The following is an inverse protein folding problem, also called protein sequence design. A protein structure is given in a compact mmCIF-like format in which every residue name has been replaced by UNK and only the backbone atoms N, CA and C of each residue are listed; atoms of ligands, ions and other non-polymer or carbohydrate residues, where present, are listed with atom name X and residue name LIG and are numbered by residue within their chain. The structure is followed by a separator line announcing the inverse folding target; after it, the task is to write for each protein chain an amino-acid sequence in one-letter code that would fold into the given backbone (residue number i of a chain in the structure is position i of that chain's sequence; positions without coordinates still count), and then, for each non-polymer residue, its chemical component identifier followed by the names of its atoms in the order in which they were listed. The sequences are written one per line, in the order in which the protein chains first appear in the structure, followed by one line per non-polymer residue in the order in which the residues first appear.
data_IF_584984533222
#
_entry.id   IF_584984533222
#
_cell.length_a   1.000
_cell.length_b   1.000
_cell.length_c   1.000
_cell.angle_alpha   90.00
_cell.angle_beta   90.00
_cell.angle_gamma   90.00
#
_symmetry.space_group_name_H-M   'P 1'
#
loop_
_entity.id
_entity.type
_entity.pdbx_description
1 polymer ?
#
# COMPACT_ATOMS: atom_id res chain seq x y z
N UNK A 1 -11.19 3.02 23.00
CA UNK A 1 -9.85 3.55 22.32
C UNK A 1 -10.46 4.59 21.78
N UNK A 2 -9.06 5.57 22.01
CA UNK A 2 -9.29 6.94 21.25
C UNK A 2 -8.51 6.76 20.15
N UNK A 3 -9.50 6.56 18.52
CA UNK A 3 -8.94 6.05 17.46
C UNK A 3 -7.72 7.18 16.99
N UNK A 4 -7.50 8.21 17.08
CA UNK A 4 -6.42 9.48 16.39
C UNK A 4 -5.23 8.72 16.68
N UNK A 5 -4.68 7.53 17.67
CA UNK A 5 -3.57 6.74 17.68
C UNK A 5 -3.33 5.99 16.54
N UNK A 6 -4.61 5.32 15.96
CA UNK A 6 -4.37 4.66 14.92
C UNK A 6 -4.22 4.89 13.38
N UNK A 7 -4.19 6.46 13.60
CA UNK A 7 -4.16 7.21 12.14
C UNK A 7 -3.37 8.21 11.61
N UNK A 8 -1.78 7.50 12.83
CA UNK A 8 -1.11 8.74 12.64
C UNK A 8 0.19 7.36 12.02
N UNK A 9 1.21 8.03 10.07
CA UNK A 9 1.70 7.21 9.80
C UNK A 9 2.56 6.65 10.89
N UNK A 10 3.35 7.19 11.63
CA UNK A 10 4.57 7.03 12.25
C UNK A 10 4.40 5.99 13.44
N UNK A 11 3.19 6.23 14.17
CA UNK A 11 2.35 4.81 15.17
C UNK A 11 1.98 3.83 13.98
N UNK A 12 1.82 3.91 12.86
CA UNK A 12 1.34 2.74 12.30
C UNK A 12 2.71 1.48 12.01
N UNK A 13 3.58 2.80 11.33
CA UNK A 13 4.87 2.08 11.12
C UNK A 13 5.54 1.58 12.56
N UNK A 14 5.41 1.77 13.64
CA UNK A 14 6.01 1.05 14.74
C UNK A 14 4.86 -0.32 15.19
N UNK A 15 3.79 0.18 15.20
CA UNK A 15 2.58 -1.40 15.16
C UNK A 15 2.66 -1.99 14.22
N UNK A 16 3.03 -1.81 12.92
CA UNK A 16 3.01 -2.72 11.74
C UNK A 16 4.42 -3.75 11.92
N UNK A 17 5.36 -3.09 12.27
CA UNK A 17 6.62 -3.61 12.42
C UNK A 17 6.52 -4.28 13.91
N UNK A 18 6.15 -4.01 15.02
CA UNK A 18 5.91 -4.51 16.12
C UNK A 18 5.06 -5.86 15.95
N UNK A 19 3.73 -5.91 15.27
CA UNK A 19 2.75 -6.99 15.05
C UNK A 19 4.04 -7.88 14.31
N UNK A 20 4.34 -7.47 13.36
CA UNK A 20 5.05 -8.99 12.27
C UNK A 20 6.49 -8.97 13.41
N UNK A 21 7.35 -8.53 14.50
CA UNK A 21 8.08 -9.27 15.22
C UNK A 21 7.49 -9.95 16.22
N UNK A 22 6.36 -9.60 16.89
CA UNK A 22 5.37 -10.39 17.96
C UNK A 22 5.11 -11.66 16.75
N UNK A 23 4.52 -12.02 15.82
CA UNK A 23 4.70 -13.38 14.95
C UNK A 23 5.48 -13.82 14.49
N UNK A 24 7.21 -13.34 14.28
CA UNK A 24 8.34 -13.60 14.46
C UNK A 24 8.61 -14.35 15.52
N UNK A 25 8.54 -13.88 16.51
CA UNK A 25 9.03 -14.43 18.26
C UNK A 25 8.06 -16.06 18.26
N UNK A 26 7.05 -16.28 17.43
CA UNK A 26 6.17 -17.52 17.31
C UNK A 26 6.99 -18.44 16.84
N UNK A 27 8.12 -18.40 15.90
CA UNK A 27 9.52 -19.79 15.97
C UNK A 27 8.52 -20.47 15.42
N UNK A 28 7.45 -21.12 14.74
CA UNK A 28 6.28 -21.81 13.93
C UNK A 28 7.45 -22.08 12.45
N UNK A 29 8.78 -21.84 12.24
CA UNK A 29 9.70 -21.96 11.35
C UNK A 29 11.41 -22.22 11.72
N UNK A 30 11.85 -23.15 11.24
CA UNK A 30 13.05 -23.88 11.34
C UNK A 30 14.31 -22.77 10.95
N UNK A 31 13.51 -22.20 9.43
CA UNK A 31 14.76 -21.47 8.42
C UNK A 31 14.68 -20.07 9.09
N UNK A 32 13.81 -19.44 10.37
CA UNK A 32 13.88 -17.97 10.60
C UNK A 32 14.99 -18.36 11.64
N UNK A 33 16.38 -17.08 11.07
CA UNK A 33 17.73 -16.95 12.04
C UNK A 33 16.91 -16.18 13.38
N UNK A 34 17.71 -16.18 14.56
CA UNK A 34 17.29 -15.87 15.63
C UNK A 34 18.09 -14.28 15.61
N UNK A 35 17.03 -13.51 16.20
CA UNK A 35 17.33 -11.88 16.10
C UNK A 35 18.76 -11.32 16.99
N UNK A 36 19.46 -10.96 15.89
CA UNK A 36 20.41 -10.01 15.99
C UNK A 36 20.41 -9.00 17.58
N UNK A 37 21.67 -8.57 18.02
CA UNK A 37 21.10 -7.59 18.90
C UNK A 37 21.27 -6.27 17.72
N UNK A 38 21.85 -6.45 16.96
CA UNK A 38 22.05 -5.29 15.89
C UNK A 38 20.42 -4.77 15.23
N UNK A 39 20.12 -5.75 14.62
CA UNK A 39 18.57 -5.44 14.31
C UNK A 39 17.81 -5.09 15.49
N UNK A 40 17.58 -5.49 16.56
CA UNK A 40 16.69 -5.15 17.69
C UNK A 40 16.54 -3.99 18.25
N UNK A 41 17.99 -3.81 18.42
CA UNK A 41 19.02 -2.23 19.21
C UNK A 41 18.13 -1.37 17.54
N UNK A 42 18.71 -1.49 16.16
CA UNK A 42 17.92 -0.60 15.50
C UNK A 42 16.27 -0.69 15.21
N UNK A 43 15.61 -1.15 15.57
CA UNK A 43 14.35 -1.82 15.39
C UNK A 43 13.68 -0.50 16.59
N UNK A 44 14.41 -0.99 17.70
CA UNK A 44 13.87 -0.12 19.31
C UNK A 44 14.15 1.05 19.08
N UNK A 45 15.64 1.56 18.69
CA UNK A 45 15.77 3.32 18.16
C UNK A 45 14.48 3.42 17.05
N UNK A 46 13.76 3.28 15.73
CA UNK A 46 13.20 3.46 14.75
C UNK A 46 11.92 4.04 15.31
N UNK A 47 11.52 2.72 16.52
CA UNK A 47 9.69 2.69 17.16
C UNK A 47 10.06 4.50 18.11
N UNK A 48 11.02 4.74 18.67
CA UNK A 48 11.37 5.81 19.83
C UNK A 48 11.31 6.79 19.22
N UNK A 49 12.01 6.74 17.76
CA UNK A 49 11.75 8.33 16.78
C UNK A 49 10.44 8.18 16.09
N UNK A 50 10.26 7.12 15.81
CA UNK A 50 8.91 7.08 15.13
C UNK A 50 7.78 7.73 15.94
N UNK A 51 7.88 6.96 17.23
CA UNK A 51 6.62 8.02 19.07
C UNK A 51 6.97 8.93 18.53
N UNK A 52 7.98 9.22 18.89
CA UNK A 52 8.42 10.93 19.29
C UNK A 52 7.92 12.00 17.85
N UNK A 53 8.02 11.28 16.55
CA UNK A 53 7.35 11.98 15.93
C UNK A 53 5.94 12.26 15.46
N UNK A 54 5.51 11.11 15.68
CA UNK A 54 3.96 10.55 15.78
C UNK A 54 3.62 11.52 16.81
N UNK A 55 4.18 11.73 17.84
CA UNK A 55 3.67 12.92 19.46
C UNK A 55 3.20 14.18 18.42
N UNK A 56 4.04 14.95 17.99
CA UNK A 56 3.93 16.29 16.95
C UNK A 56 3.02 16.34 16.11
N UNK A 57 2.81 14.91 15.13
CA UNK A 57 1.74 15.12 14.55
C UNK A 57 0.67 14.81 14.57
N UNK A 58 0.17 13.96 15.76
CA UNK A 58 -1.17 13.54 15.93
C UNK A 58 -2.40 14.34 16.47
N UNK A 59 -1.78 15.68 16.49
CA UNK A 59 -2.78 16.65 17.06
C UNK A 59 -3.53 17.08 15.64
N UNK A 60 -3.00 17.16 14.43
CA UNK A 60 -3.79 17.58 13.23
C UNK A 60 -4.61 16.27 12.06
N UNK A 61 -4.80 15.03 12.60
CA UNK A 61 -5.79 14.20 12.24
C UNK A 61 -6.80 14.30 13.05
N UNK A 62 -7.93 14.73 12.42
CA UNK A 62 -9.45 14.21 12.22
C UNK A 62 -10.07 14.37 11.14
N UNK A 63 -10.74 13.80 11.72
CA UNK A 63 -12.06 13.13 10.25
C UNK A 63 -12.52 15.08 10.17
N UNK A 64 -12.69 14.92 8.97
CA UNK A 64 -12.87 16.22 8.24
C UNK A 64 -14.28 16.35 7.26
N UNK A 65 -15.23 16.42 7.19
CA UNK A 65 -15.89 16.21 6.05
C UNK A 65 -15.96 16.90 4.80
N UNK A 66 -16.02 16.08 3.85
CA UNK A 66 -15.55 16.75 2.38
C UNK A 66 -17.29 16.56 1.50
N UNK A 67 -17.27 17.51 0.48
CA UNK A 67 -18.41 17.76 -0.09
C UNK A 67 -18.49 16.77 -1.09
N UNK A 68 -19.52 16.79 -1.74
CA UNK A 68 -19.47 15.82 -3.07
C UNK A 68 -19.55 16.31 -3.97
N UNK A 69 -18.41 16.16 -5.18
CA UNK A 69 -18.12 17.32 -6.28
C UNK A 69 -19.30 16.60 -7.51
N UNK A 70 -20.01 17.43 -8.13
CA UNK A 70 -20.38 17.27 -9.41
C UNK A 70 -19.89 16.44 -10.55
N UNK A 71 -18.35 16.56 -10.46
CA UNK A 71 -17.79 15.61 -11.40
C UNK A 71 -17.52 14.84 -11.40
N UNK A 72 -17.55 14.01 -9.98
CA UNK A 72 -17.54 12.95 -10.11
C UNK A 72 -17.92 11.56 -11.04
N UNK A 73 -18.84 11.66 -11.71
CA UNK A 73 -19.48 11.06 -12.60
C UNK A 73 -18.66 10.89 -13.88
N UNK A 74 -18.06 12.04 -14.63
CA UNK A 74 -17.38 12.32 -15.39
C UNK A 74 -15.67 11.83 -14.94
N UNK A 75 -15.00 11.77 -13.91
CA UNK A 75 -14.28 11.49 -13.87
C UNK A 75 -14.17 9.78 -13.40
N UNK A 76 -15.02 9.41 -13.52
CA UNK A 76 -15.49 7.78 -13.36
C UNK A 76 -15.34 7.43 -14.45
N UNK A 77 -15.83 8.11 -15.49
CA UNK A 77 -16.45 7.72 -16.84
C UNK A 77 -14.84 7.79 -17.88
N UNK A 78 -14.15 8.85 -17.52
CA UNK A 78 -12.97 9.53 -17.82
C UNK A 78 -11.25 8.16 -17.65
N UNK A 79 -11.65 7.60 -16.23
CA UNK A 79 -10.71 6.16 -16.06
C UNK A 79 -10.86 5.22 -16.52
N UNK A 80 -12.57 4.67 -16.84
CA UNK A 80 -12.95 3.30 -16.84
C UNK A 80 -12.94 3.28 -18.76
N UNK A 81 -12.77 4.63 -19.20
CA UNK A 81 -12.46 4.46 -20.80
C UNK A 81 -10.86 4.62 -20.40
N UNK A 82 -10.03 5.08 -20.03
CA UNK A 82 -8.55 5.20 -20.34
C UNK A 82 -8.52 3.71 -19.95
N UNK A 83 -8.68 2.99 -19.32
CA UNK A 83 -8.58 1.57 -18.70
C UNK A 83 -9.20 0.65 -19.79
N UNK A 84 -10.32 1.11 -20.73
CA UNK A 84 -10.93 0.45 -22.11
C UNK A 84 -9.55 0.43 -22.89
N UNK A 85 -9.24 1.68 -23.28
CA UNK A 85 -8.16 2.03 -23.89
C UNK A 85 -6.64 0.76 -24.18
N UNK A 86 -6.12 0.49 -22.35
CA UNK A 86 -5.16 -0.10 -22.06
C UNK A 86 -5.71 -1.40 -22.69
N UNK A 87 -6.97 -2.38 -22.40
CA UNK A 87 -7.51 -3.68 -22.79
C UNK A 87 -7.75 -3.31 -24.59
N UNK A 88 -7.65 -2.73 -24.86
CA UNK A 88 -7.54 -2.54 -26.85
C UNK A 88 -5.79 -2.89 -26.81
N UNK A 89 -5.30 -1.65 -26.37
CA UNK A 89 -3.89 -1.84 -26.64
C UNK A 89 -2.78 -3.19 -26.32
N UNK A 90 -3.26 -4.02 -25.25
CA UNK A 90 -3.13 -5.06 -24.75
C UNK A 90 -3.72 -6.27 -25.31
N UNK A 91 -4.75 -5.97 -26.17
CA UNK A 91 -5.82 -7.22 -27.21
C UNK A 91 -6.21 -7.76 -25.98
N UNK A 92 -6.50 -7.19 -25.28
CA UNK A 92 -7.54 -8.13 -24.55
C UNK A 92 -7.39 -7.87 -22.55
N UNK A 93 -8.28 -8.34 -22.25
CA UNK A 93 -8.39 -8.01 -20.49
C UNK A 93 -7.71 -9.20 -19.52
N UNK A 94 -6.32 -8.57 -18.76
CA UNK A 94 -5.67 -10.00 -18.09
C UNK A 94 -6.68 -10.72 -17.61
N UNK A 95 -7.56 -10.70 -16.40
CA UNK A 95 -7.94 -11.73 -15.97
C UNK A 95 -9.15 -12.90 -16.79
N UNK A 96 -8.86 -12.11 -18.27
CA UNK A 96 -9.82 -13.37 -19.43
C UNK A 96 -9.36 -14.04 -19.60
N UNK A 97 -8.03 -13.64 -20.23
CA UNK A 97 -6.83 -14.18 -20.75
C UNK A 97 -5.87 -15.50 -19.94
N UNK A 98 -5.89 -14.90 -18.79
CA UNK A 98 -5.30 -16.03 -17.73
C UNK A 98 -6.21 -17.00 -17.84
N UNK A 99 -7.83 -16.84 -17.56
CA UNK A 99 -8.67 -18.21 -18.11
C UNK A 99 -8.81 -18.77 -18.92
N UNK A 100 -8.51 -18.04 -20.07
CA UNK A 100 -7.81 -18.84 -21.17
C UNK A 100 -6.69 -19.53 -21.83
N UNK A 101 -6.09 -19.95 -20.19
CA UNK A 101 -4.67 -20.41 -20.60
C UNK A 101 -3.68 -19.63 -21.03
N UNK A 102 -3.61 -18.18 -21.37
CA UNK A 102 -2.65 -17.69 -21.74
C UNK A 102 -2.13 -17.13 -20.67
N UNK A 103 -0.53 -17.38 -20.37
CA UNK A 103 0.55 -16.75 -19.70
C UNK A 103 0.34 -15.34 -19.88
N UNK A 104 0.28 -14.24 -18.89
CA UNK A 104 0.57 -13.00 -19.09
C UNK A 104 0.67 -12.71 -17.77
N UNK A 105 2.24 -11.96 -17.65
CA UNK A 105 2.52 -11.25 -16.75
C UNK A 105 1.77 -9.68 -16.83
N UNK A 106 1.19 -9.94 -15.32
CA UNK A 106 0.58 -8.52 -15.46
C UNK A 106 1.94 -7.44 -15.27
N UNK A 107 2.44 -7.31 -14.60
CA UNK A 107 3.56 -6.53 -14.77
C UNK A 107 4.12 -5.93 -16.36
N UNK A 108 3.47 -6.46 -17.10
CA UNK A 108 3.98 -6.36 -18.75
C UNK A 108 2.57 -5.29 -19.19
N UNK A 109 1.34 -5.56 -18.49
CA UNK A 109 0.09 -4.92 -18.81
C UNK A 109 0.43 -3.01 -18.60
N UNK A 110 -0.67 -2.78 -19.63
CA UNK A 110 -1.14 -1.36 -19.47
C UNK A 110 0.03 -0.68 -20.87
N UNK A 111 -0.16 0.80 -21.20
CA UNK A 111 0.40 1.51 -22.39
C UNK A 111 1.72 1.77 -21.28
N UNK A 112 3.06 2.10 -21.50
CA UNK A 112 4.29 2.08 -21.24
C UNK A 112 3.60 3.81 -20.39
N UNK A 113 3.83 4.23 -19.14
CA UNK A 113 3.89 5.65 -18.56
C UNK A 113 2.72 6.16 -18.33
N UNK A 114 1.99 5.79 -18.88
CA UNK A 114 0.32 5.95 -19.08
C UNK A 114 -0.40 5.33 -17.89
N UNK A 115 0.00 3.94 -18.12
CA UNK A 115 -0.23 2.78 -17.17
C UNK A 115 -0.60 3.31 -15.28
N UNK A 116 0.80 3.52 -15.49
CA UNK A 116 1.18 4.15 -13.74
C UNK A 116 0.33 5.29 -13.09
N UNK A 117 0.74 6.42 -14.16
CA UNK A 117 -0.13 7.04 -14.20
C UNK A 117 -1.73 6.72 -13.60
N UNK A 118 -2.55 6.47 -14.75
CA UNK A 118 -3.95 5.86 -14.64
C UNK A 118 -4.03 5.03 -12.92
N UNK A 119 -3.15 4.05 -12.81
CA UNK A 119 -3.20 3.24 -11.49
C UNK A 119 -3.24 4.49 -10.63
N UNK A 120 -2.10 4.46 -10.45
CA UNK A 120 -2.11 6.17 -9.13
C UNK A 120 -2.87 6.93 -9.08
N UNK A 121 -3.24 7.10 -10.51
CA UNK A 121 -4.65 8.42 -10.17
C UNK A 121 -5.78 7.30 -9.51
N UNK A 122 -6.43 6.23 -9.93
CA UNK A 122 -7.71 5.20 -9.96
C UNK A 122 -7.11 4.92 -8.03
N UNK A 123 -6.45 4.61 -7.73
CA UNK A 123 -6.21 4.27 -6.20
C UNK A 123 -6.98 5.93 -5.30
N UNK A 124 -5.98 6.82 -5.98
CA UNK A 124 -6.15 8.55 -5.30
C UNK A 124 -7.74 8.63 -5.50
N UNK A 125 -7.91 8.33 -6.04
CA UNK A 125 -9.64 9.00 -6.23
C UNK A 125 -10.55 7.92 -5.88
N UNK A 126 -10.15 6.80 -5.75
CA UNK A 126 -11.03 5.97 -5.42
C UNK A 126 -11.06 6.19 -3.62
N UNK A 127 -10.07 6.20 -3.13
CA UNK A 127 -9.61 6.59 -1.57
C UNK A 127 -10.83 7.89 -1.37
N UNK A 128 -10.20 9.06 -2.18
CA UNK A 128 -10.91 10.60 -2.30
C UNK A 128 -12.62 10.37 -2.32
N UNK A 129 -13.22 9.57 -3.57
CA UNK A 129 -14.42 8.82 -3.69
C UNK A 129 -15.09 8.47 -2.23
N UNK A 130 -14.73 7.59 -1.69
CA UNK A 130 -15.08 6.57 -0.21
C UNK A 130 -14.94 8.05 0.67
N UNK A 131 -14.19 8.87 0.77
CA UNK A 131 -13.83 9.77 2.13
C UNK A 131 -15.13 10.79 2.17
N UNK A 132 -15.81 10.90 0.30
CA UNK A 132 -17.06 11.62 -0.34
C UNK A 132 -17.84 11.09 0.37
N UNK A 133 -18.09 9.40 0.06
CA UNK A 133 -19.34 8.74 0.62
C UNK A 133 -19.27 8.69 2.09
N UNK A 134 -17.95 8.32 2.75
CA UNK A 134 -18.37 8.68 4.11
C UNK A 134 -18.84 9.75 4.55
N UNK A 135 -18.41 11.20 4.06
CA UNK A 135 -18.98 12.07 4.39
C UNK A 135 -20.41 12.87 4.29
N UNK A 136 -20.75 12.06 2.97
CA UNK A 136 -22.55 12.71 2.38
C UNK A 136 -23.51 11.38 2.89
N UNK A 137 -22.78 10.03 3.15
CA UNK A 137 -23.76 9.02 2.85
C UNK A 137 -24.37 8.66 1.62
N UNK A 138 -24.09 9.13 0.82
CA UNK A 138 -24.77 9.06 -0.81
C UNK A 138 -24.29 7.31 -1.18
N UNK A 139 -25.61 6.52 -1.48
CA UNK A 139 -25.24 5.53 -1.81
C UNK A 139 -24.36 5.67 -3.67
N UNK A 140 -24.74 6.49 -4.32
CA UNK A 140 -24.57 6.82 -5.51
C UNK A 140 -22.42 6.63 -5.45
N UNK A 141 -22.19 7.35 -4.44
CA UNK A 141 -20.76 7.28 -4.06
C UNK A 141 -19.89 6.09 -4.02
N UNK A 142 -20.74 5.20 -3.05
CA UNK A 142 -20.03 4.18 -3.11
C UNK A 142 -20.55 2.97 -4.22
N UNK A 143 -21.15 3.22 -5.08
CA UNK A 143 -21.53 2.20 -6.14
C UNK A 143 -19.84 2.95 -6.73
N UNK A 144 -19.70 4.39 -7.35
CA UNK A 144 -18.64 4.62 -7.94
C UNK A 144 -17.34 4.33 -7.71
N UNK A 145 -17.07 3.87 -5.92
CA UNK A 145 -15.83 3.60 -5.63
C UNK A 145 -15.88 2.02 -5.29
N UNK A 146 -16.84 1.22 -5.13
CA UNK A 146 -16.58 0.15 -6.14
C UNK A 146 -16.82 -0.37 -7.28
N UNK A 147 -17.25 0.38 -8.12
CA UNK A 147 -16.85 0.60 -9.57
C UNK A 147 -15.31 0.60 -9.96
N UNK A 148 -14.46 1.43 -9.63
CA UNK A 148 -13.31 1.92 -9.26
C UNK A 148 -12.34 1.18 -8.68
N UNK A 149 -12.84 -0.18 -8.15
CA UNK A 149 -12.06 -1.18 -7.39
C UNK A 149 -11.88 -2.38 -8.53
N UNK A 150 -12.81 -2.25 -9.72
CA UNK A 150 -13.08 -3.55 -10.40
C UNK A 150 -11.65 -3.30 -11.74
N UNK A 151 -10.91 -2.47 -11.81
CA UNK A 151 -9.50 -2.36 -12.34
C UNK A 151 -8.85 -3.52 -11.96
N UNK A 152 -8.36 -2.86 -10.80
CA UNK A 152 -7.36 -4.05 -9.96
C UNK A 152 -7.87 -5.00 -10.08
N UNK A 153 -9.05 -5.97 -9.83
CA UNK A 153 -9.52 -7.23 -10.03
C UNK A 153 -8.91 -7.92 -11.40
N UNK A 154 -9.71 -7.26 -12.35
CA UNK A 154 -9.70 -7.22 -13.98
C UNK A 154 -7.86 -7.57 -14.60
N UNK A 155 -6.94 -6.22 -13.92
CA UNK A 155 -5.77 -6.74 -14.25
C UNK A 155 -5.00 -7.30 -13.43
N UNK A 156 -5.60 -7.78 -12.51
CA UNK A 156 -4.88 -9.11 -11.19
C UNK A 156 -3.96 -8.62 -10.60
N UNK A 157 -3.90 -7.27 -10.35
CA UNK A 157 -3.19 -6.35 -9.43
C UNK A 157 -3.54 -6.18 -7.71
N UNK A 158 -3.50 -8.05 -7.09
CA UNK A 158 -4.31 -8.04 -5.93
C UNK A 158 -3.49 -7.01 -4.78
N UNK A 159 -2.18 -6.77 -4.86
CA UNK A 159 -1.73 -5.41 -3.86
C UNK A 159 -2.36 -3.99 -4.15
N UNK A 160 -2.27 -4.09 -5.11
CA UNK A 160 -3.00 -2.04 -5.01
C UNK A 160 -4.49 -2.37 -4.56
N UNK A 161 -5.34 -3.49 -5.09
CA UNK A 161 -6.63 -3.52 -4.55
C UNK A 161 -6.63 -3.41 -3.09
N UNK A 162 -5.93 -4.28 -2.13
CA UNK A 162 -5.64 -4.59 -0.76
C UNK A 162 -5.10 -3.33 0.03
N UNK A 163 -4.29 -2.70 -0.76
CA UNK A 163 -3.73 -1.12 -0.50
C UNK A 163 -4.38 -0.17 -0.37
N UNK A 164 -5.53 0.13 -1.41
CA UNK A 164 -6.42 1.13 -1.96
C UNK A 164 -7.62 0.59 -1.05
N UNK A 165 -8.10 -1.16 -0.51
CA UNK A 165 -8.84 -1.08 0.27
C UNK A 165 -8.34 -0.77 1.90
N UNK A 166 -7.72 -0.76 2.49
CA UNK A 166 -6.35 -0.47 3.70
C UNK A 166 -6.80 1.35 3.70
N UNK A 167 -6.94 1.81 2.66
CA UNK A 167 -6.84 3.23 2.92
C UNK A 167 -8.52 3.71 3.16
N UNK A 168 -9.22 2.98 2.58
CA UNK A 168 -10.85 3.21 2.49
C UNK A 168 -11.25 2.42 4.31
N UNK A 169 -10.50 1.51 4.19
CA UNK A 169 -10.75 1.20 6.11
C UNK A 169 -10.14 2.25 6.82
N UNK A 170 -8.97 2.71 6.78
CA UNK A 170 -8.97 3.90 7.44
C UNK A 170 -9.54 4.82 7.80
N UNK A 171 -10.13 5.41 6.50
CA UNK A 171 -10.92 6.57 6.46
C UNK A 171 -12.18 6.31 7.42
N UNK A 172 -12.85 4.96 7.04
CA UNK A 172 -13.75 4.58 7.72
C UNK A 172 -13.69 4.19 9.06
N UNK A 173 -12.62 4.01 9.84
CA UNK A 173 -12.38 3.87 11.21
C UNK A 173 -12.10 5.15 11.72
N UNK A 174 -11.56 6.45 10.85
CA UNK A 174 -11.68 7.64 11.19
C UNK A 174 -12.83 8.09 11.30
N UNK A 175 -14.09 7.55 10.15
CA UNK A 175 -15.12 8.43 10.57
C UNK A 175 -16.24 8.34 11.73
N UNK A 176 -15.67 6.87 12.76
CA UNK A 176 -16.11 6.37 13.30
C UNK A 176 -15.80 6.97 15.04
N UNK A 177 -16.29 7.49 15.78
CA UNK A 177 -16.00 7.63 17.12
C UNK A 177 -15.70 7.15 18.15
N UNK A 178 -15.97 5.59 18.05
CA UNK A 178 -15.61 4.93 19.16
C UNK A 178 -15.60 3.56 18.60
N UNK A 179 -14.54 2.41 18.63
CA UNK A 179 -14.81 0.98 17.98
C UNK A 179 -15.30 0.38 19.07
N UNK A 180 -16.68 -0.30 18.75
CA UNK A 180 -17.19 -0.76 19.95
C UNK A 180 -16.99 -2.13 19.73
N UNK A 181 -16.71 -3.04 21.05
CA UNK A 181 -16.16 -4.36 21.32
C UNK A 181 -16.83 -5.20 19.92
N UNK A 182 -17.85 -5.39 19.48
CA UNK A 182 -19.31 -5.71 18.39
C UNK A 182 -18.34 -6.00 17.08
N UNK A 183 -17.54 -4.62 16.75
CA UNK A 183 -16.95 -4.36 15.56
C UNK A 183 -15.39 -4.64 16.08
N UNK A 184 -14.91 -4.90 16.82
CA UNK A 184 -13.64 -5.23 16.96
C UNK A 184 -13.56 -7.29 17.20
N UNK A 185 -14.59 -7.52 17.45
CA UNK A 185 -15.44 -9.37 17.32
C UNK A 185 -15.32 -9.46 15.80
N UNK A 186 -15.80 -8.81 15.63
CA UNK A 186 -16.26 -8.93 13.89
C UNK A 186 -15.03 -9.18 13.19
N UNK A 187 -14.59 -8.01 13.11
CA UNK A 187 -13.07 -7.74 12.62
C UNK A 187 -11.82 -8.98 12.64
N UNK A 188 -11.85 -9.05 14.30
CA UNK A 188 -10.95 -9.93 14.15
C UNK A 188 -11.37 -11.25 14.13
N UNK A 189 -12.33 -11.97 14.18
CA UNK A 189 -13.50 -12.96 13.31
C UNK A 189 -13.15 -12.91 12.21
N UNK A 190 -13.19 -11.85 11.02
CA UNK A 190 -13.07 -12.13 9.67
C UNK A 190 -12.23 -11.83 9.21
N UNK A 191 -11.08 -11.15 9.57
CA UNK A 191 -9.35 -11.86 9.34
C UNK A 191 -9.17 -13.15 9.99
N UNK A 192 -9.56 -13.57 11.28
CA UNK A 192 -9.61 -15.59 11.16
C UNK A 192 -9.69 -15.70 10.25
N UNK A 193 -10.97 -16.27 9.95
CA UNK A 193 -11.88 -16.43 8.31
C UNK A 193 -11.22 -16.41 7.30
N UNK A 194 -10.39 -15.26 6.86
CA UNK A 194 -10.07 -14.82 5.42
C UNK A 194 -8.41 -15.56 5.85
N UNK A 195 -7.82 -15.22 6.81
CA UNK A 195 -6.24 -15.83 6.77
C UNK A 195 -6.52 -17.59 6.76
N UNK A 196 -7.55 -18.18 7.43
CA UNK A 196 -7.67 -19.90 7.51
C UNK A 196 -8.07 -20.03 5.52
N UNK A 197 -8.74 -19.00 5.20
CA UNK A 197 -9.62 -19.38 3.91
C UNK A 197 -8.05 -18.88 2.84
N UNK A 198 -7.29 -17.45 2.92
CA UNK A 198 -6.34 -17.57 2.12
C UNK A 198 -5.32 -18.86 2.18
N UNK A 199 -4.70 -19.63 3.31
CA UNK A 199 -3.88 -20.66 3.98
C UNK A 199 -4.77 -22.01 2.93
N UNK A 200 -6.18 -22.11 2.74
CA UNK A 200 -6.40 -23.35 2.32
C UNK A 200 -6.65 -23.24 0.90
N UNK A 201 -6.93 -22.09 0.34
CA UNK A 201 -6.84 -21.90 -1.09
C UNK A 201 -5.31 -21.58 -1.34
N UNK A 202 -4.58 -21.72 -0.85
CA UNK A 202 -2.75 -20.95 -1.15
C UNK A 202 -2.49 -22.86 -1.39
N UNK A 203 -3.16 -23.91 -0.62
CA UNK A 203 -2.81 -25.25 -0.65
C UNK A 203 -3.21 -25.55 -1.80
N UNK A 204 -4.67 -25.38 -2.18
CA UNK A 204 -5.22 -26.20 -3.30
C UNK A 204 -4.56 -25.67 -4.90
N UNK A 205 -4.34 -24.26 -4.44
CA UNK A 205 -3.35 -23.82 -6.06
C UNK A 205 -1.84 -24.15 -6.26
N UNK A 206 -0.88 -24.10 -5.30
CA UNK A 206 0.53 -23.92 -4.81
C UNK A 206 0.75 -25.87 -4.64
N UNK A 207 -0.04 -26.82 -3.99
CA UNK A 207 0.12 -28.03 -3.86
C UNK A 207 -0.88 -29.16 -3.95
N UNK A 208 -1.92 -28.42 -4.74
CA UNK A 208 -2.73 -29.72 -5.41
C UNK A 208 -3.19 -29.92 -4.00
N UNK A 209 -3.79 -29.11 -2.65
CA UNK A 209 -4.90 -29.39 -1.65
C UNK A 209 -3.79 -29.94 -0.30
N UNK A 210 -2.25 -30.58 -0.65
CA UNK A 210 -1.54 -30.96 0.16
C UNK A 210 -1.70 -29.85 1.60
N UNK A 211 -1.27 -29.47 2.42
CA UNK A 211 -1.19 -28.71 3.21
C UNK A 211 0.31 -28.75 4.25
N UNK A 212 0.63 -30.81 3.78
CA UNK A 212 1.94 -30.82 4.24
C UNK A 212 3.28 -30.35 3.29
N UNK A 213 3.05 -30.12 2.45
CA UNK A 213 4.13 -29.70 1.31
C UNK A 213 4.30 -28.34 1.47
N UNK A 214 4.14 -27.37 1.76
CA UNK A 214 4.19 -26.00 2.02
C UNK A 214 5.27 -25.88 3.54
N UNK A 215 4.36 -26.87 4.54
CA UNK A 215 5.18 -26.67 5.75
C UNK A 215 6.74 -27.67 5.54
N UNK A 216 6.50 -28.06 4.85
CA UNK A 216 7.92 -29.18 4.47
C UNK A 216 9.21 -28.37 3.46
N UNK A 217 8.51 -26.84 2.68
CA UNK A 217 9.35 -26.58 1.92
C UNK A 217 9.56 -25.71 3.13
N UNK A 218 8.73 -24.83 4.11
CA UNK A 218 9.24 -23.88 4.97
C UNK A 218 9.96 -24.22 5.77
N UNK A 219 9.96 -25.17 6.25
CA UNK A 219 10.66 -25.69 7.70
C UNK A 219 10.23 -25.61 8.68
N UNK A 220 8.55 -26.02 8.66
CA UNK A 220 7.95 -25.85 9.77
C UNK A 220 8.52 -26.29 11.28
N UNK A 221 8.65 -25.88 12.11
CA UNK A 221 9.19 -26.10 13.41
C UNK A 221 8.30 -27.35 13.31
N UNK A 222 8.74 -28.66 14.51
CA UNK A 222 8.14 -29.53 14.97
C UNK A 222 6.99 -29.22 16.34
N UNK A 223 6.96 -27.69 16.91
CA UNK A 223 6.25 -27.19 17.88
C UNK A 223 5.50 -26.71 17.07
N UNK A 224 5.14 -26.37 16.10
CA UNK A 224 3.85 -25.92 15.05
C UNK A 224 3.19 -27.00 14.60
N UNK A 225 3.98 -27.85 14.19
CA UNK A 225 3.95 -29.14 13.23
C UNK A 225 2.35 -30.21 14.23
N UNK A 226 3.43 -30.15 15.45
CA UNK A 226 2.13 -31.05 16.72
C UNK A 226 1.59 -30.25 17.50
N UNK A 227 1.29 -29.09 16.83
CA UNK A 227 0.13 -27.87 17.07
C UNK A 227 -1.37 -28.22 17.28
N UNK A 228 -2.38 -27.78 17.76
CA UNK A 228 -3.72 -27.80 17.48
C UNK A 228 -3.89 -26.88 16.63
N UNK A 229 -3.20 -26.27 16.06
CA UNK A 229 -3.71 -24.99 15.35
C UNK A 229 -3.67 -25.24 13.58
N UNK A 230 -4.59 -25.22 13.47
CA UNK A 230 -4.91 -25.06 11.79
C UNK A 230 -3.50 -25.10 10.99
N UNK A 231 -3.30 -26.28 10.29
CA UNK A 231 -1.92 -25.78 9.18
C UNK A 231 -2.03 -24.60 8.10
N UNK A 232 -3.10 -23.90 8.00
CA UNK A 232 -3.69 -23.29 6.92
C UNK A 232 -3.36 -22.06 7.76
N UNK A 233 -3.23 -21.70 8.84
CA UNK A 233 -2.96 -20.23 9.33
C UNK A 233 -0.80 -19.91 9.10
N UNK A 234 -0.53 -21.29 9.01
CA UNK A 234 1.41 -21.25 8.61
C UNK A 234 1.03 -19.94 7.24
N UNK A 235 0.17 -20.36 6.73
CA UNK A 235 0.44 -19.29 5.74
C UNK A 235 0.73 -17.89 6.14
N UNK A 236 -0.50 -16.97 6.73
CA UNK A 236 -0.62 -15.89 7.53
C UNK A 236 1.01 -15.96 8.18
N UNK A 237 1.10 -16.98 8.91
CA UNK A 237 2.55 -16.71 9.67
C UNK A 237 3.87 -16.67 8.83
N UNK A 238 4.08 -17.16 8.16
CA UNK A 238 5.13 -16.96 6.65
C UNK A 238 5.01 -15.76 6.35
N UNK A 239 3.85 -15.44 5.55
CA UNK A 239 3.76 -14.10 5.19
C UNK A 239 3.97 -12.77 5.86
N UNK A 240 3.53 -13.01 6.67
CA UNK A 240 3.54 -11.51 7.71
C UNK A 240 4.75 -11.77 8.64
N UNK A 241 5.69 -12.85 8.43
CA UNK A 241 6.94 -12.46 8.86
C UNK A 241 8.06 -12.96 8.26
N UNK A 242 8.09 -13.90 7.37
CA UNK A 242 9.47 -13.47 6.48
C UNK A 242 9.98 -12.56 5.65
N UNK A 243 9.25 -11.65 5.71
CA UNK A 243 10.03 -10.29 5.03
C UNK A 243 10.70 -9.69 6.25
N UNK A 244 10.58 -10.06 7.59
CA UNK A 244 11.35 -9.39 8.58
C UNK A 244 12.51 -10.56 8.72
N UNK A 245 11.86 -11.65 8.74
CA UNK A 245 13.42 -13.12 8.23
C UNK A 245 14.49 -12.70 7.40
N UNK A 246 14.19 -12.61 6.18
CA UNK A 246 14.72 -11.81 5.12
C UNK A 246 15.79 -10.69 5.18
N UNK A 247 14.71 -9.58 6.10
CA UNK A 247 16.22 -8.81 6.62
C UNK A 247 17.20 -9.18 7.49
N UNK A 248 16.53 -9.90 8.27
CA UNK A 248 17.53 -10.29 9.66
C UNK A 248 18.57 -11.07 8.89
N UNK A 249 18.57 -12.20 8.17
CA UNK A 249 19.40 -13.16 7.23
C UNK A 249 20.32 -12.55 6.45
N UNK A 250 19.83 -11.15 5.86
CA UNK A 250 20.81 -10.19 5.00
C UNK A 250 21.91 -10.08 5.93
N UNK A 251 21.50 -9.60 7.31
CA UNK A 251 22.55 -8.95 8.48
C UNK A 251 23.47 -9.99 8.11
N UNK A 252 23.39 -11.43 8.37
CA UNK A 252 24.04 -12.25 9.09
C UNK A 252 24.89 -12.38 7.01
N UNK A 253 24.29 -12.87 5.94
CA UNK A 253 24.56 -13.12 4.91
C UNK A 253 25.51 -11.97 4.11
N UNK A 254 24.75 -11.07 3.74
CA UNK A 254 25.58 -10.00 3.39
C UNK A 254 26.90 -9.37 4.04
N UNK A 255 27.89 -9.83 3.92
CA UNK A 255 29.10 -9.06 4.50
C UNK A 255 29.87 -8.08 3.66
N UNK A 256 29.73 -8.56 2.81
CA UNK A 256 30.81 -7.51 1.48
C UNK A 256 30.16 -6.98 0.65
N UNK A 257 29.48 -5.71 0.92
CA UNK A 257 28.81 -4.53 0.29
C UNK A 257 29.72 -3.52 -0.13
N UNK A 258 29.21 -3.33 -1.48
CA UNK A 258 29.57 -2.34 -2.44
C UNK A 258 29.60 -1.23 -2.40
N UNK A 259 28.55 -0.59 -1.99
CA UNK A 259 28.77 0.54 -1.62
C UNK A 259 28.49 1.90 -2.76
N UNK A 260 27.95 0.94 -4.12
CA UNK A 260 26.91 1.90 -4.74
C UNK A 260 25.80 2.76 -4.65
N UNK A 261 26.75 4.19 -3.99
CA UNK A 261 25.74 5.01 -3.65
C UNK A 261 24.78 5.71 -4.83
N UNK A 262 25.14 5.82 -6.07
CA UNK A 262 24.40 5.74 -7.24
C UNK A 262 23.25 4.56 -7.11
N UNK A 263 23.31 3.81 -7.19
CA UNK A 263 22.24 2.73 -7.49
C UNK A 263 21.30 2.81 -6.22
N UNK A 264 21.85 2.85 -5.05
CA UNK A 264 21.52 3.11 -3.74
C UNK A 264 20.20 4.09 -4.08
N UNK A 265 20.67 5.85 -4.15
CA UNK A 265 19.88 6.55 -3.98
C UNK A 265 18.63 6.45 -5.39
N UNK A 266 19.03 6.01 -6.37
CA UNK A 266 18.24 5.30 -8.03
C UNK A 266 17.06 4.64 -7.38
N UNK A 267 17.64 3.28 -6.23
CA UNK A 267 16.73 1.87 -5.90
C UNK A 267 16.27 1.86 -4.91
N UNK A 268 16.41 3.24 -3.98
CA UNK A 268 16.15 3.04 -2.58
C UNK A 268 15.18 4.33 -2.10
N UNK A 269 15.50 5.82 -2.72
CA UNK A 269 14.88 7.19 -2.51
C UNK A 269 14.08 7.17 -3.67
N UNK A 270 14.30 6.76 -5.10
CA UNK A 270 13.06 7.33 -6.18
C UNK A 270 12.18 6.46 -6.10
N UNK A 271 11.40 7.19 -7.07
CA UNK A 271 9.94 5.91 -7.13
C UNK A 271 10.65 5.53 -8.51
N UNK A 272 10.58 3.79 -8.50
CA UNK A 272 10.68 2.81 -9.31
C UNK A 272 10.85 3.02 -10.87
N UNK A 273 9.75 3.79 -11.12
CA UNK A 273 9.63 4.36 -12.53
C UNK A 273 10.65 5.52 -12.98
N UNK A 274 11.40 6.36 -11.96
CA UNK A 274 12.44 6.96 -12.33
C UNK A 274 13.47 6.25 -12.42
N UNK A 275 13.91 5.28 -11.42
CA UNK A 275 15.14 4.34 -11.40
C UNK A 275 15.63 3.37 -11.89
N UNK A 276 14.63 2.57 -12.71
CA UNK A 276 14.79 2.11 -14.13
C UNK A 276 15.45 3.12 -14.90
N UNK A 277 15.00 4.36 -15.27
CA UNK A 277 15.71 5.06 -16.13
C UNK A 277 16.89 5.57 -15.85
N UNK A 278 17.91 5.50 -14.55
CA UNK A 278 19.02 6.12 -14.10
C UNK A 278 19.90 5.15 -14.36
N UNK A 279 19.46 3.76 -13.49
CA UNK A 279 20.14 2.75 -13.67
C UNK A 279 19.25 1.38 -13.91
N UNK A 280 19.47 0.81 -15.13
CA UNK A 280 18.79 -0.13 -15.27
C UNK A 280 18.91 -1.22 -14.37
N UNK A 281 17.64 -2.34 -14.55
CA UNK A 281 17.85 -3.27 -13.93
C UNK A 281 19.27 -4.31 -14.02
N UNK A 282 19.24 -4.51 -15.26
CA UNK A 282 20.74 -5.07 -15.85
C UNK A 282 22.10 -4.59 -15.35
N UNK A 283 21.94 -3.09 -14.53
CA UNK A 283 23.33 -2.41 -14.42
C UNK A 283 23.25 -2.46 -12.50
N UNK A 284 22.42 -3.06 -12.23
CA UNK A 284 21.92 -3.03 -10.63
C UNK A 284 22.47 -4.45 -10.09
N UNK A 285 23.39 -4.83 -9.93
CA UNK A 285 24.41 -5.95 -9.40
C UNK A 285 23.61 -6.57 -8.11
N UNK A 286 23.49 -5.73 -7.29
CA UNK A 286 22.69 -6.05 -5.80
C UNK A 286 21.33 -6.13 -5.80
N UNK A 287 20.73 -5.46 -6.70
CA UNK A 287 19.15 -5.69 -7.35
C UNK A 287 18.59 -6.86 -7.83
N UNK A 288 19.87 -7.61 -8.75
CA UNK A 288 19.60 -8.98 -9.20
C UNK A 288 20.20 -9.65 -8.50
N UNK A 289 21.19 -9.88 -7.51
CA UNK A 289 21.09 -11.04 -6.64
C UNK A 289 20.75 -10.78 -4.96
N UNK A 290 19.82 -9.64 -5.24
CA UNK A 290 19.32 -9.36 -3.80
C UNK A 290 18.09 -11.34 -3.15
N UNK A 291 18.24 -11.78 -3.75
CA UNK A 291 17.49 -12.88 -3.40
C UNK A 291 18.38 -14.31 -2.85
N UNK A 292 19.71 -14.16 -3.06
CA UNK A 292 20.81 -14.52 -2.86
C UNK A 292 21.45 -14.78 -1.05
N UNK A 293 20.54 -13.56 -0.83
CA UNK A 293 20.23 -12.98 0.74
C UNK A 293 19.09 -13.28 1.86
N UNK A 294 17.75 -14.18 0.75
CA UNK A 294 16.81 -14.49 1.50
C UNK A 294 16.80 -15.76 2.37
N UNK A 295 15.87 -15.93 3.03
CA UNK A 295 16.07 -16.97 4.25
C UNK A 295 15.92 -18.57 3.14
N UNK A 296 15.16 -18.14 2.01
CA UNK A 296 14.45 -19.38 0.67
C UNK A 296 14.27 -18.48 -0.26
N UNK A 297 14.42 -19.10 -1.47
CA UNK A 297 14.40 -18.54 -2.96
C UNK A 297 12.76 -18.23 -3.16
N UNK A 298 11.77 -19.42 -2.43
CA UNK A 298 10.43 -19.48 -2.77
C UNK A 298 9.81 -17.87 -2.06
N UNK A 299 10.70 -17.47 -0.79
CA UNK A 299 10.01 -16.06 -0.09
C UNK A 299 10.84 -14.77 -0.34
N UNK A 300 10.41 -14.20 -1.52
CA UNK A 300 11.10 -13.10 -2.37
C UNK A 300 11.34 -11.98 -1.90
N UNK A 301 10.34 -11.75 -0.86
CA UNK A 301 9.40 -10.54 -0.18
C UNK A 301 10.59 -9.86 0.74
N UNK A 302 10.59 -9.05 1.17
CA UNK A 302 11.62 -8.13 2.22
C UNK A 302 11.02 -7.14 2.64
N UNK A 303 11.26 -6.97 3.68
CA UNK A 303 11.09 -5.32 4.41
C UNK A 303 11.60 -3.97 3.63
N UNK A 304 11.35 -2.96 4.17
CA UNK A 304 11.61 -1.63 3.72
C UNK A 304 13.38 -1.36 3.61
N UNK A 305 14.02 -2.54 4.54
CA UNK A 305 14.95 -2.70 5.33
C UNK A 305 16.08 -3.37 4.72
N UNK A 306 15.95 -4.33 4.04
CA UNK A 306 16.48 -5.54 3.43
C UNK A 306 17.49 -5.01 2.11
N UNK A 307 16.79 -4.40 1.05
CA UNK A 307 17.75 -3.81 -0.05
C UNK A 307 18.61 -3.28 0.56
N UNK A 308 18.04 -2.08 1.34
CA UNK A 308 18.99 -1.11 1.95
C UNK A 308 20.41 -1.74 2.35
N UNK A 309 19.82 -2.67 3.12
CA UNK A 309 21.15 -3.20 3.96
C UNK A 309 22.19 -3.98 3.19
N UNK A 310 21.52 -4.90 1.74
CA UNK A 310 22.43 -5.69 0.96
C UNK A 310 23.23 -4.13 0.45
N UNK A 311 22.79 -2.93 0.50
CA UNK A 311 23.88 -2.33 -0.71
C UNK A 311 24.44 -1.50 0.36
N UNK A 312 24.27 -1.29 1.28
CA UNK A 312 25.23 0.25 1.97
C UNK A 312 25.60 -0.59 3.38
N UNK A 313 25.17 -2.05 4.09
CA UNK A 313 24.92 -2.04 5.13
C UNK A 313 24.08 -1.40 6.09
N UNK A 314 24.82 -1.40 7.72
CA UNK A 314 23.28 -0.60 8.23
C UNK A 314 23.82 0.87 7.95
N UNK A 315 24.49 1.72 7.03
CA UNK A 315 24.12 2.69 6.88
C UNK A 315 23.27 2.98 5.76
N UNK A 316 22.67 1.70 4.79
CA UNK A 316 21.27 1.97 4.39
C UNK A 316 20.10 1.89 4.79
N UNK A 317 19.41 0.93 5.92
CA UNK A 317 18.20 0.87 6.46
C UNK A 317 18.26 2.08 7.26
N UNK A 318 19.43 2.68 7.55
CA UNK A 318 19.39 4.33 8.78
C UNK A 318 18.85 5.45 7.93
N UNK A 319 19.76 5.45 6.54
CA UNK A 319 19.44 6.80 5.52
C UNK A 319 18.17 6.63 5.25
N UNK A 320 17.35 5.42 4.87
CA UNK A 320 15.97 4.66 3.94
C UNK A 320 14.91 5.24 5.51
N UNK A 321 15.56 4.60 6.46
CA UNK A 321 13.96 5.21 7.90
C UNK A 321 14.84 6.61 7.76
N UNK A 322 15.28 7.59 7.88
CA UNK A 322 15.89 9.15 7.99
C UNK A 322 15.39 9.50 6.79
N UNK A 323 15.18 9.29 5.54
CA UNK A 323 14.69 9.75 4.50
C UNK A 323 12.57 9.38 4.29
N UNK A 324 12.65 8.45 4.97
CA UNK A 324 10.93 7.75 5.20
C UNK A 324 10.75 8.82 6.59
N UNK A 325 11.38 9.09 7.79
CA UNK A 325 10.93 10.19 8.43
C UNK A 325 10.63 11.59 7.74
N UNK A 326 11.66 11.80 7.79
CA UNK A 326 11.27 13.31 6.61
C UNK A 326 10.36 13.30 5.61
N UNK A 327 10.35 12.43 4.60
CA UNK A 327 9.05 12.36 3.66
C UNK A 327 7.76 12.39 4.96
N UNK A 328 7.59 11.63 5.40
CA UNK A 328 6.25 11.65 6.53
C UNK A 328 6.19 12.87 6.79
N UNK A 329 7.44 13.63 7.73
CA UNK A 329 7.26 14.92 8.06
C UNK A 329 6.96 15.94 7.47
N UNK A 330 7.47 15.94 6.68
CA UNK A 330 7.32 17.25 5.45
C UNK A 330 5.86 16.62 4.82
N UNK A 331 4.98 16.21 4.66
CA UNK A 331 3.88 15.74 3.84
C UNK A 331 2.77 16.21 5.29
N UNK A 332 3.01 15.63 6.51
CA UNK A 332 1.89 15.60 7.23
C UNK A 332 2.38 17.16 8.37
N UNK A 333 3.15 17.62 8.37
CA UNK A 333 3.79 19.06 8.68
C UNK A 333 3.57 20.00 8.27
N UNK A 334 3.35 19.94 6.88
CA UNK A 334 3.68 21.57 6.15
C UNK A 334 2.20 21.25 5.13
N UNK A 335 1.59 19.75 4.87
CA UNK A 335 0.18 19.78 3.60
C UNK A 335 -0.69 20.15 4.61
N UNK A 336 -1.64 21.13 3.93
CA UNK A 336 -2.85 22.35 4.22
C UNK A 336 -3.69 21.78 4.92
N UNK A 337 -3.83 21.09 6.25
CA UNK A 337 -5.01 20.68 7.08
C UNK A 337 -6.47 21.03 6.65
N UNK A 338 -6.67 22.40 6.19
CA UNK A 338 -7.91 22.82 5.44
C UNK A 338 -8.73 21.90 4.05
N UNK A 339 -7.45 21.37 3.13
CA UNK A 339 -7.62 20.71 1.86
C UNK A 339 -8.87 19.73 2.25
N UNK A 340 -9.45 20.15 1.48
CA UNK A 340 -10.12 18.74 1.24
C UNK A 340 -9.79 17.24 0.92
N UNK A 341 -7.95 17.47 0.19
CA UNK A 341 -7.59 15.92 -0.22
C UNK A 341 -6.66 15.93 1.13
N UNK A 342 -6.27 16.29 2.43
CA UNK A 342 -5.56 16.09 3.50
C UNK A 342 -5.79 14.47 4.08
N UNK A 343 -6.75 14.30 4.28
CA UNK A 343 -7.26 13.12 4.75
C UNK A 343 -6.44 11.80 3.94
N UNK A 344 -7.61 11.84 2.25
CA UNK A 344 -6.96 10.90 1.43
C UNK A 344 -5.47 10.87 1.76
N UNK A 345 -4.75 12.04 1.44
CA UNK A 345 -2.99 12.05 1.62
C UNK A 345 -2.61 11.15 2.98
N UNK A 346 -3.05 11.42 4.23
CA UNK A 346 -2.44 11.03 5.54
C UNK A 346 -2.68 9.71 5.58
N UNK A 347 -4.00 8.57 5.17
CA UNK A 347 -4.62 7.73 4.61
C UNK A 347 -3.58 6.83 3.53
N UNK A 348 -3.02 7.67 2.70
CA UNK A 348 -2.39 6.94 1.64
C UNK A 348 -1.12 6.68 2.58
N UNK A 349 -0.30 8.02 3.11
CA UNK A 349 0.78 7.55 3.67
C UNK A 349 0.43 6.72 5.20
N UNK A 350 -0.30 6.24 5.41
CA UNK A 350 -0.96 5.32 6.66
C UNK A 350 -0.51 3.95 5.97
N UNK A 351 -0.50 3.79 4.55
CA UNK A 351 -0.73 2.57 4.06
C UNK A 351 0.57 2.36 3.63
N UNK A 352 1.64 3.27 3.33
CA UNK A 352 2.74 3.29 2.85
C UNK A 352 3.28 2.85 4.26
N UNK A 353 2.94 3.48 5.37
CA UNK A 353 3.64 2.80 6.52
C UNK A 353 3.23 1.30 7.36
N UNK A 354 2.40 1.08 6.66
CA UNK A 354 2.10 -0.06 7.28
C UNK A 354 2.28 -1.80 6.41
N UNK A 355 2.43 -1.43 4.85
CA UNK A 355 3.00 -2.33 4.18
C UNK A 355 4.65 -1.87 3.75
N UNK A 356 4.99 -0.81 4.21
CA UNK A 356 6.82 -1.16 4.50
C UNK A 356 7.59 -2.21 5.09
N UNK A 357 6.51 -3.04 5.46
CA UNK A 357 6.91 -4.69 6.27
C UNK A 357 6.87 -5.31 5.14
N UNK A 358 6.36 -5.17 3.88
CA UNK A 358 6.83 -6.15 2.92
C UNK A 358 7.99 -5.23 1.88
N UNK A 359 7.55 -4.53 1.56
CA UNK A 359 9.10 -3.91 0.87
C UNK A 359 9.13 -2.39 0.71
N UNK A 360 10.15 -1.80 -0.44
CA UNK A 360 10.20 -0.45 -0.14
C UNK A 360 9.21 0.39 -0.59
N UNK A 361 7.94 1.17 -0.06
CA UNK A 361 6.92 1.74 -0.45
C UNK A 361 6.94 2.79 -0.45
N UNK A 362 8.19 3.24 -0.30
CA UNK A 362 8.68 4.81 -0.61
C UNK A 362 8.68 5.03 -2.10
N UNK A 363 9.91 3.93 -2.70
CA UNK A 363 10.20 3.61 -3.82
C UNK A 363 8.73 3.38 -4.76
N UNK A 364 8.19 1.55 -4.16
CA UNK A 364 6.79 1.54 -4.89
C UNK A 364 6.02 2.88 -5.52
N UNK A 365 6.27 2.85 -6.94
CA UNK A 365 5.45 4.16 -7.94
C UNK A 365 3.88 3.86 -8.03
N UNK A 366 3.66 2.58 -7.69
CA UNK A 366 2.79 2.24 -7.32
C UNK A 366 1.61 3.24 -6.04
N UNK A 367 2.12 3.59 -5.11
CA UNK A 367 1.53 4.13 -3.98
C UNK A 367 2.27 4.91 -3.49
N UNK A 368 3.64 5.44 -4.24
CA UNK A 368 4.81 6.59 -3.72
C UNK A 368 3.96 8.06 -4.60
N UNK A 369 3.81 7.98 -5.93
CA UNK A 369 3.15 8.47 -6.73
C UNK A 369 1.62 9.13 -6.35
N UNK A 370 1.01 8.48 -5.76
CA UNK A 370 -0.64 8.27 -5.10
C UNK A 370 -0.46 10.00 -4.28
N UNK A 371 1.21 9.82 -3.54
CA UNK A 371 0.93 11.53 -2.97
C UNK A 371 1.54 12.74 -3.30
N UNK A 372 1.32 12.57 -4.78
CA UNK A 372 1.54 13.77 -5.47
C UNK A 372 0.35 14.14 -6.01
N UNK A 373 -0.94 13.45 -6.13
CA UNK A 373 -2.02 14.21 -6.35
C UNK A 373 -3.14 14.92 -5.14
N UNK A 374 -3.05 14.81 -3.88
CA UNK A 374 -3.43 15.36 -3.04
C UNK A 374 -2.51 16.88 -3.02
N UNK A 375 -1.48 17.11 -3.07
CA UNK A 375 -0.93 17.70 -3.12
C UNK A 375 -1.38 19.10 -4.31
N UNK A 376 -1.02 18.33 -5.69
CA UNK A 376 -1.03 19.20 -6.89
C UNK A 376 -2.89 19.87 -7.10
N UNK A 377 -3.86 19.06 -6.60
CA UNK A 377 -4.78 19.45 -6.76
C UNK A 377 -5.33 20.10 -5.36
N UNK A 378 -4.72 19.94 -4.01
CA UNK A 378 -4.64 21.55 -3.22
C UNK A 378 -3.79 22.62 -3.85
N UNK A 379 -2.86 22.62 -4.39
CA UNK A 379 -2.20 23.57 -5.00
C UNK A 379 -3.38 24.52 -6.27
N UNK A 380 -4.07 23.59 -7.16
CA UNK A 380 -4.77 23.88 -8.28
C UNK A 380 -6.33 24.88 -7.32
N UNK A 381 -6.96 24.31 -6.60
CA UNK A 381 -7.69 24.77 -5.87
C UNK A 381 -7.95 25.77 -4.98
N UNK A 382 -6.42 26.19 -4.50
CA UNK A 382 -6.00 27.57 -4.15
C UNK A 382 -5.87 28.35 -4.89
N UNK A 383 -4.79 27.92 -5.69
CA UNK A 383 -4.86 29.11 -6.91
C UNK A 383 -5.95 29.42 -8.50
N UNK A 384 -6.25 28.30 -8.52
CA UNK A 384 -7.24 28.55 -9.42
C UNK A 384 -8.91 29.30 -8.57
N UNK A 385 -8.53 29.43 -7.42
CA UNK A 385 -9.67 30.52 -7.07
C UNK A 385 -9.32 31.65 -6.46
N UNK A 386 -7.48 31.87 -6.87
CA UNK A 386 -7.57 33.61 -7.14
C UNK A 386 -7.25 34.23 -8.32
N UNK A 387 -7.56 33.34 -9.17
CA UNK A 387 -7.36 33.41 -10.61
C UNK A 387 -8.54 33.78 -11.40
N UNK A 388 -9.99 33.14 -10.63
CA UNK A 388 -11.35 33.42 -10.85
C UNK A 388 -11.89 33.85 -9.79
N UNK A 389 -12.11 34.75 -9.30
CA UNK A 389 -13.14 35.60 -9.19
C UNK A 389 -14.53 35.28 -8.81
N UNK A 390 -15.52 34.37 -9.31
CA UNK A 390 -17.06 34.85 -9.38
C UNK A 390 -17.06 35.51 -10.54
N UNK A 391 -16.48 34.44 -11.70
CA UNK A 391 -17.47 34.81 -13.09
C UNK A 391 -18.81 34.08 -12.73
N UNK A 392 -19.77 34.58 -12.48
CA UNK A 392 -21.30 34.30 -12.65
C UNK A 392 -21.74 34.59 -13.82
N UNK A 393 -21.51 33.43 -14.47
CA UNK A 393 -21.95 32.88 -15.46
C UNK A 393 -23.40 32.85 -15.86
N UNK A 394 -24.08 33.80 -15.64
CA UNK A 394 -25.72 34.00 -16.19
C UNK A 394 -25.55 33.14 -17.66
N UNK A 395 -26.05 31.92 -17.30
CA UNK A 395 -26.91 31.00 -18.29
C UNK A 395 -27.89 31.79 -18.64
N UNK A 396 -28.54 32.88 -20.03
CA UNK A 396 -29.42 32.64 -19.68
C UNK A 396 -30.63 31.88 -20.17
N UNK A 397 -30.86 31.84 -18.99
CA UNK A 397 -32.66 30.57 -19.35
C UNK A 397 -33.31 30.85 -20.47
N UNK A 398 -33.15 30.29 -21.81
CA UNK A 398 -33.88 29.85 -22.66
C UNK A 398 -35.44 29.46 -22.75
N UNK A 399 -35.97 29.65 -22.28
CA UNK A 399 -37.26 29.63 -21.39
C UNK A 399 -37.74 29.74 -23.30
N UNK A 400 -37.85 28.34 -23.48
CA UNK A 400 -38.33 27.37 -25.01
C UNK A 400 -40.07 27.19 -24.16
N UNK A 401 -41.04 28.56 -24.45
CA UNK A 401 -42.67 28.65 -23.94
C UNK A 401 -42.80 27.50 -25.44
N UNK A 402 -43.13 26.16 -25.16
CA UNK A 402 -43.98 25.51 -26.17
C UNK A 402 -45.35 26.32 -26.42
N UNK A 403 -46.01 27.23 -27.15
CA UNK A 403 -47.59 27.14 -27.13
C UNK A 403 -47.58 26.09 -27.61
N UNK A 404 -48.69 25.45 -27.41
CA UNK A 404 -49.84 24.42 -27.98
C UNK A 404 -50.67 25.26 -27.85
N UNK A 405 -51.18 25.92 -29.07
CA UNK A 405 -52.94 26.42 -28.92
C UNK A 405 -53.61 25.25 -29.96
N UNK A 406 -54.45 25.28 -29.62
CA UNK A 406 -55.79 24.34 -30.01
C UNK A 406 -55.81 22.84 -30.59
#
# INVERSE_FOLDING_TARGET
MNTKILFNPFYLYAISFGLSLFIYSWQWSDLYPPLSTNVTTFLCLTFIVSTYLGIKVAKKIEFKPVKKSRKNLLICLLIILSYSVEFLYNRGIPLLLLFKGVDISYMEFGIPTFHVFLHTFTSFYTIYLYHQYRSNKEFKLLLLTLLLLIPNILIINRGALIMTMTACLLIYLLSIRKVIVKTLLLLVTSAALFFFGFGYLGNQRSFNGDPVAFLSLTEASPSFVDSNIPKEYYWFYIYASSPFANFQNSTLTSKNHRYDILSFISWELLPDFLSKRIVPIEEDYDGKNRLDYSINPILTVGSIYFEPFIRLGWLGPIIVFCFYCMLLFLYAYFFDIRSDYFLTGISILCVISIFNIFENMINFSGLSLQLLYPILFTFIKKNFRLFIPSVNIIVPSTKFRILWRK
#
